data_IF_146609814312
#
_entry.id   IF_146609814312
#
_cell.length_a   1.000
_cell.length_b   1.000
_cell.length_c   1.000
_cell.angle_alpha   90.00
_cell.angle_beta   90.00
_cell.angle_gamma   90.00
#
_symmetry.space_group_name_H-M   'P 1'
#
loop_
_entity.id
_entity.type
_entity.pdbx_description
1 polymer ?
#
# COMPACT_ATOMS: atom_id res chain seq x y z
N UNK A 1 18.27 3.45 -5.77
CA UNK A 1 17.72 2.70 -5.73
C UNK A 1 16.34 2.85 -5.86
N UNK A 2 15.27 2.49 -6.47
CA UNK A 2 14.18 2.39 -6.58
C UNK A 2 13.03 2.16 -5.93
N UNK A 3 12.44 2.31 -4.95
CA UNK A 3 11.70 1.42 -3.69
C UNK A 3 10.80 2.11 -3.46
N UNK A 4 9.57 0.93 -4.17
CA UNK A 4 7.76 1.19 -4.09
C UNK A 4 7.36 0.77 -2.22
N UNK A 5 6.71 1.54 -1.84
CA UNK A 5 6.38 1.32 -0.27
C UNK A 5 4.87 1.61 -0.41
N UNK A 6 4.10 0.41 0.16
CA UNK A 6 2.76 0.29 0.13
C UNK A 6 2.41 -0.14 1.84
N UNK A 7 1.17 1.30 2.16
CA UNK A 7 0.74 1.29 3.05
C UNK A 7 -0.57 0.79 3.65
N UNK A 8 -1.01 -0.17 4.36
CA UNK A 8 -2.22 -0.48 4.48
C UNK A 8 -3.15 0.57 5.53
N UNK A 9 -4.80 0.53 5.39
CA UNK A 9 -5.63 1.33 6.33
C UNK A 9 -4.97 1.06 7.68
N UNK A 10 -4.96 -0.31 8.56
CA UNK A 10 -4.94 -0.15 9.51
C UNK A 10 -3.82 0.31 10.08
N UNK A 11 -2.73 0.38 9.07
CA UNK A 11 -1.11 0.83 9.46
C UNK A 11 -1.57 2.66 9.64
N UNK A 12 -2.11 3.13 9.22
CA UNK A 12 -2.45 4.60 8.91
C UNK A 12 -3.68 4.99 10.22
N UNK A 13 -4.33 4.02 10.31
CA UNK A 13 -5.54 4.73 11.30
C UNK A 13 -5.67 3.97 12.80
N UNK A 14 -6.31 4.07 13.64
CA UNK A 14 -7.10 3.52 15.22
C UNK A 14 -7.97 2.77 15.14
N UNK A 15 -7.83 1.95 15.81
CA UNK A 15 -9.43 1.01 15.40
C UNK A 15 -10.53 2.06 15.47
N UNK A 16 -10.42 3.31 15.82
CA UNK A 16 -11.64 4.23 15.96
C UNK A 16 -11.63 4.07 14.48
N UNK A 17 -11.08 4.36 13.69
CA UNK A 17 -11.26 4.95 12.52
C UNK A 17 -10.17 6.03 11.94
N UNK A 18 -10.28 6.63 12.95
CA UNK A 18 -9.34 7.93 12.88
C UNK A 18 -7.74 7.45 13.11
N UNK A 19 -6.94 8.64 12.01
CA UNK A 19 -5.72 8.76 11.79
C UNK A 19 -4.90 8.44 12.94
N UNK A 20 -3.87 8.23 12.63
CA UNK A 20 -2.59 7.93 13.70
C UNK A 20 -1.68 8.67 12.98
N UNK A 21 -1.90 10.27 13.64
CA UNK A 21 -0.76 10.93 13.24
C UNK A 21 0.54 10.90 13.41
N UNK A 22 1.11 9.77 14.51
CA UNK A 22 2.55 9.93 15.45
C UNK A 22 2.98 8.61 14.16
N UNK A 23 2.12 7.37 13.90
CA UNK A 23 2.61 6.76 12.50
C UNK A 23 2.89 7.66 11.33
N UNK A 24 2.08 8.44 11.22
CA UNK A 24 1.83 8.55 9.55
C UNK A 24 2.98 9.89 9.79
N UNK A 25 3.40 10.67 10.46
CA UNK A 25 4.57 11.60 10.78
C UNK A 25 6.01 10.66 10.89
N UNK A 26 5.88 9.77 11.47
CA UNK A 26 6.72 8.65 11.48
C UNK A 26 7.15 8.15 10.02
N UNK A 27 6.03 7.38 9.36
CA UNK A 27 6.49 7.03 8.29
C UNK A 27 6.75 7.81 6.84
N UNK A 28 6.50 9.08 7.05
CA UNK A 28 6.65 10.46 6.10
C UNK A 28 8.12 10.31 6.38
N UNK A 29 8.19 10.58 7.66
CA UNK A 29 9.97 11.33 8.18
C UNK A 29 11.26 10.01 7.47
N UNK A 30 10.76 8.73 7.67
CA UNK A 30 11.10 7.58 7.03
C UNK A 30 11.55 7.56 5.40
N UNK A 31 10.34 7.86 5.01
CA UNK A 31 10.40 7.70 3.41
C UNK A 31 11.20 8.95 2.90
N UNK A 32 11.33 10.17 3.56
CA UNK A 32 12.16 11.61 3.46
C UNK A 32 13.63 11.09 3.72
N UNK A 33 13.98 10.25 4.44
CA UNK A 33 15.42 10.17 4.79
C UNK A 33 15.23 9.36 4.21
N UNK A 34 14.91 8.20 3.30
CA UNK A 34 15.27 7.39 2.61
C UNK A 34 15.43 8.29 0.99
N UNK A 35 14.65 9.37 0.90
CA UNK A 35 14.75 9.97 -0.30
C UNK A 35 16.16 10.82 -0.69
N UNK A 36 16.37 11.02 0.65
CA UNK A 36 17.39 12.08 1.03
C UNK A 36 18.60 11.29 0.60
N UNK A 37 18.68 9.78 0.78
CA UNK A 37 19.89 9.23 0.78
C UNK A 37 19.65 8.39 -0.40
N UNK A 38 19.48 9.52 -1.43
CA UNK A 38 19.38 9.26 -3.07
C UNK A 38 18.97 8.15 -3.26
N UNK A 39 17.76 7.46 -2.61
CA UNK A 39 16.54 6.75 -3.60
C UNK A 39 15.58 7.02 -3.87
N UNK A 40 14.99 6.92 -4.98
CA UNK A 40 13.83 7.13 -5.43
C UNK A 40 12.58 6.41 -4.97
N UNK A 41 11.50 7.44 -4.64
CA UNK A 41 10.46 6.02 -3.60
C UNK A 41 8.93 6.71 -4.32
N UNK A 42 8.45 6.14 -4.63
CA UNK A 42 6.86 5.42 -5.03
C UNK A 42 5.91 5.33 -3.76
N UNK A 43 5.30 5.80 -3.49
CA UNK A 43 4.65 5.95 -2.29
C UNK A 43 3.04 5.20 -2.62
N UNK A 44 2.28 3.97 -2.05
CA UNK A 44 1.47 3.20 -2.82
C UNK A 44 0.63 3.43 -1.07
N UNK A 45 -0.02 4.37 -1.08
CA UNK A 45 -1.61 4.24 0.40
C UNK A 45 -2.69 4.03 -0.50
N UNK A 46 -3.15 3.57 1.08
CA UNK A 46 -4.94 3.23 1.43
C UNK A 46 -5.03 4.10 2.40
N UNK A 47 -6.20 4.09 2.38
CA UNK A 47 -7.33 4.25 3.89
C UNK A 47 -8.11 5.66 3.13
N UNK A 48 -8.50 6.55 1.74
CA UNK A 48 -8.99 6.84 1.68
C UNK A 48 -10.54 7.17 1.92
N UNK A 49 -11.66 6.18 2.11
CA UNK A 49 -12.48 5.38 2.59
C UNK A 49 -12.71 5.67 4.01
N UNK A 50 -11.88 5.26 4.97
CA UNK A 50 -11.39 5.59 6.44
C UNK A 50 -11.87 6.87 6.74
N UNK A 51 -10.64 8.07 6.13
CA UNK A 51 -10.49 9.25 6.33
C UNK A 51 -11.60 9.89 5.99
N UNK A 52 -12.36 9.49 5.01
CA UNK A 52 -13.40 10.25 4.77
C UNK A 52 -14.68 9.55 5.91
N UNK A 53 -15.01 8.66 6.05
CA UNK A 53 -15.62 8.14 7.45
C UNK A 53 -15.38 8.90 8.67
N UNK A 54 -14.26 9.53 9.09
CA UNK A 54 -13.50 10.23 10.11
C UNK A 54 -13.85 11.14 10.25
N UNK A 55 -13.08 11.78 8.74
CA UNK A 55 -13.89 13.38 8.81
C UNK A 55 -15.06 13.85 9.06
N UNK A 56 -16.37 12.94 8.19
CA UNK A 56 -17.07 13.11 8.38
C UNK A 56 -18.42 12.25 9.69
N UNK A 57 -16.99 12.19 10.71
CA UNK A 57 -18.15 11.53 11.70
C UNK A 57 -18.96 10.44 11.52
N UNK A 58 -18.97 9.99 10.87
CA UNK A 58 -19.85 8.81 10.54
C UNK A 58 -19.64 7.47 11.62
N UNK A 59 -20.93 7.17 11.57
CA UNK A 59 -20.95 5.89 12.98
C UNK A 59 -20.70 5.13 12.55
N UNK A 60 -20.95 4.51 11.41
CA UNK A 60 -20.75 3.28 10.62
C UNK A 60 -20.11 3.45 9.21
N UNK A 61 -18.90 2.49 9.06
CA UNK A 61 -18.45 2.59 7.64
C UNK A 61 -19.83 2.42 6.39
N UNK A 62 -19.94 2.79 4.90
CA UNK A 62 -20.67 3.05 4.40
C UNK A 62 -20.64 1.68 3.65
N UNK A 63 -21.94 0.39 3.29
CA UNK A 63 -21.64 -0.04 2.65
C UNK A 63 -22.61 -0.43 1.27
N UNK A 64 -22.84 0.75 0.96
CA UNK A 64 -23.40 1.04 -0.34
C UNK A 64 -22.53 1.85 -1.59
N UNK A 65 -22.36 1.30 -2.85
CA UNK A 65 -21.39 1.82 -3.37
C UNK A 65 -21.25 3.26 -3.76
N UNK A 66 -22.23 3.96 -3.66
CA UNK A 66 -22.32 5.42 -3.93
C UNK A 66 -22.03 6.17 -2.90
N UNK A 67 -21.84 5.96 -1.52
CA UNK A 67 -21.87 6.53 -0.44
C UNK A 67 -20.41 6.00 -0.55
N UNK A 68 -20.14 4.85 -0.45
CA UNK A 68 -18.54 4.28 -0.51
C UNK A 68 -17.66 5.65 -1.12
N UNK A 69 -18.17 5.66 -2.66
CA UNK A 69 -17.60 6.68 -4.09
C UNK A 69 -17.16 8.06 -3.36
N UNK A 70 -18.30 8.81 -2.94
CA UNK A 70 -18.60 9.93 -1.85
C UNK A 70 -17.81 10.22 -0.69
N UNK A 71 -17.69 9.54 -0.09
CA UNK A 71 -16.87 9.56 1.38
C UNK A 71 -15.07 9.11 0.79
N UNK A 72 -14.65 8.25 -0.01
CA UNK A 72 -13.45 8.22 -0.74
C UNK A 72 -12.91 9.52 -1.31
N UNK A 73 -13.86 10.11 -1.55
CA UNK A 73 -13.61 11.37 -2.50
C UNK A 73 -13.08 12.46 -1.50
N UNK A 74 -13.92 12.56 -0.31
CA UNK A 74 -13.78 13.33 1.16
C UNK A 74 -12.34 13.14 1.37
N UNK A 75 -12.09 11.90 1.96
CA UNK A 75 -11.17 11.19 2.73
C UNK A 75 -9.63 11.20 1.48
N UNK A 76 -9.68 11.01 0.49
CA UNK A 76 -8.67 10.64 -0.62
C UNK A 76 -8.12 12.79 -0.62
N UNK A 77 -9.30 13.57 -0.46
CA UNK A 77 -8.78 15.30 -0.58
C UNK A 77 -7.86 15.48 1.00
N UNK A 78 -8.27 14.62 2.29
CA UNK A 78 -8.39 14.71 3.44
C UNK A 78 -6.51 14.08 3.57
N UNK A 79 -6.39 13.31 2.72
CA UNK A 79 -4.70 12.32 2.74
C UNK A 79 -4.28 13.06 2.48
N UNK A 80 -4.25 13.38 1.09
CA UNK A 80 -3.06 14.17 0.60
C UNK A 80 -2.73 15.33 1.01
N UNK A 81 -3.95 16.49 1.72
CA UNK A 81 -3.37 16.95 2.62
C UNK A 81 -2.78 17.05 3.46
N UNK A 82 -2.86 15.98 4.18
CA UNK A 82 -1.87 15.31 5.35
C UNK A 82 -0.53 14.75 4.89
N UNK A 83 -0.24 14.49 3.76
CA UNK A 83 0.80 13.85 2.90
C UNK A 83 1.74 15.27 2.53
N UNK A 84 1.00 15.71 2.08
CA UNK A 84 1.32 17.19 1.40
C UNK A 84 2.56 18.06 2.69
N UNK A 85 1.58 18.37 3.95
CA UNK A 85 2.03 19.33 4.94
C UNK A 85 3.40 18.28 5.13
N UNK A 86 3.42 16.98 5.37
CA UNK A 86 4.22 16.56 6.03
C UNK A 86 5.26 16.13 5.43
N UNK A 87 5.54 15.89 3.94
CA UNK A 87 6.38 15.81 2.97
C UNK A 87 7.41 17.25 3.07
N UNK A 88 6.54 18.18 2.76
CA UNK A 88 6.52 19.70 2.64
C UNK A 88 7.97 20.30 3.98
N UNK A 89 7.64 19.47 5.39
CA UNK A 89 8.28 20.09 6.36
C UNK A 89 9.75 19.34 6.01
N UNK A 90 10.14 18.42 4.87
CA UNK A 90 11.26 17.96 4.37
C UNK A 90 11.64 18.38 2.93
N UNK A 91 10.91 19.17 2.82
CA UNK A 91 11.10 19.92 1.35
C UNK A 91 11.31 19.10 0.30
N UNK A 92 10.16 18.29 0.49
CA UNK A 92 9.67 17.10 -0.56
C UNK A 92 8.60 17.75 -1.27
N UNK A 93 8.23 17.86 -2.76
CA UNK A 93 7.13 17.80 -3.33
C UNK A 93 6.32 16.41 -3.96
N UNK A 94 4.94 16.49 -3.32
CA UNK A 94 4.21 15.34 -3.93
C UNK A 94 3.45 15.67 -4.56
N UNK A 95 3.25 13.93 -5.46
CA UNK A 95 2.29 14.51 -6.23
C UNK A 95 1.37 13.01 -6.89
N UNK A 96 -0.29 13.31 -6.56
CA UNK A 96 -1.33 12.69 -6.60
C UNK A 96 -1.62 11.74 -8.28
N UNK A 97 -1.59 10.27 -7.50
CA UNK A 97 -1.93 9.47 -8.85
C UNK A 97 -3.07 8.78 -8.15
N UNK A 98 -4.15 8.66 -9.35
CA UNK A 98 -5.48 7.74 -8.78
C UNK A 98 -5.47 6.61 -9.83
N UNK A 99 -5.29 5.54 -9.51
CA UNK A 99 -5.87 4.40 -10.88
C UNK A 99 -6.61 3.78 -10.63
N UNK A 100 -7.82 3.22 -11.51
CA UNK A 100 -8.16 1.93 -11.43
C UNK A 100 -7.70 0.74 -12.27
N UNK A 101 -8.01 0.05 -12.02
CA UNK A 101 -7.85 -1.68 -12.50
C UNK A 101 -7.69 -1.72 -14.22
N UNK A 102 -8.55 -0.99 -15.19
CA UNK A 102 -8.49 -0.85 -15.98
C UNK A 102 -7.25 0.49 -16.88
N UNK A 103 -7.11 1.14 -15.95
CA UNK A 103 -5.44 2.07 -16.57
C UNK A 103 -4.16 1.60 -16.43
N UNK A 104 -4.43 0.32 -15.66
CA UNK A 104 -3.45 -0.75 -15.67
C UNK A 104 -3.22 -2.03 -16.57
N UNK A 105 -4.69 -2.56 -16.95
CA UNK A 105 -4.55 -3.65 -17.99
C UNK A 105 -4.74 -3.01 -19.67
N UNK A 106 -5.39 -1.80 -19.98
CA UNK A 106 -5.15 -1.00 -21.00
C UNK A 106 -3.73 -0.41 -21.53
N UNK A 107 -3.41 -0.96 -22.59
CA UNK A 107 -2.08 -0.50 -22.72
C UNK A 107 -1.90 0.82 -23.12
N UNK A 108 -2.31 1.23 -23.47
CA UNK A 108 -1.99 2.67 -23.89
C UNK A 108 -1.97 3.62 -22.68
N UNK A 109 -2.99 3.27 -21.80
CA UNK A 109 -3.09 3.96 -20.55
C UNK A 109 -2.17 3.36 -18.96
N UNK A 110 -1.75 2.31 -19.56
CA UNK A 110 -0.92 2.07 -18.95
C UNK A 110 0.47 2.64 -19.23
N UNK A 111 0.96 2.50 -20.64
CA UNK A 111 2.14 3.63 -20.98
C UNK A 111 2.10 5.06 -20.72
N UNK A 112 1.05 5.67 -20.52
CA UNK A 112 0.84 6.80 -20.19
C UNK A 112 0.81 7.07 -18.62
N UNK A 113 0.51 6.35 -17.88
CA UNK A 113 1.00 5.88 -16.37
C UNK A 113 2.48 6.26 -16.24
N UNK A 114 3.14 4.83 -17.06
CA UNK A 114 4.48 4.97 -16.86
C UNK A 114 5.45 5.84 -17.19
N UNK A 115 4.97 6.07 -18.10
CA UNK A 115 5.81 7.27 -18.59
C UNK A 115 5.61 8.79 -17.33
N UNK A 116 4.94 9.20 -17.50
CA UNK A 116 4.57 10.09 -16.38
C UNK A 116 4.74 10.11 -15.03
N UNK A 117 5.20 9.00 -14.36
CA UNK A 117 5.47 8.52 -12.85
C UNK A 117 6.90 8.51 -13.22
N UNK A 118 7.49 8.04 -14.18
CA UNK A 118 9.03 7.91 -14.55
C UNK A 118 10.04 9.65 -14.69
N UNK A 119 8.70 10.25 -15.37
CA UNK A 119 8.75 11.90 -15.47
C UNK A 119 9.03 12.89 -13.92
N UNK A 120 7.78 12.49 -12.95
CA UNK A 120 8.04 12.47 -11.67
C UNK A 120 9.49 12.14 -10.72
N UNK A 121 9.45 11.04 -11.32
CA UNK A 121 10.65 10.85 -10.29
C UNK A 121 12.16 11.30 -11.13
N UNK A 122 11.75 11.42 -12.15
CA UNK A 122 13.78 12.42 -12.95
C UNK A 122 13.42 13.71 -12.21
N UNK A 123 12.01 14.70 -11.80
CA UNK A 123 11.87 15.73 -11.46
C UNK A 123 12.30 15.69 -10.04
N UNK A 124 12.77 14.44 -9.29
CA UNK A 124 12.78 14.37 -8.05
C UNK A 124 11.43 14.65 -7.42
N UNK A 125 10.04 14.55 -7.92
CA UNK A 125 8.69 14.66 -6.98
C UNK A 125 8.59 13.19 -6.41
N UNK A 126 8.09 13.09 -5.20
CA UNK A 126 7.79 12.14 -4.62
C UNK A 126 6.21 11.47 -5.23
N UNK A 127 6.03 10.38 -5.47
CA UNK A 127 5.00 10.31 -6.22
C UNK A 127 3.89 9.04 -5.11
N UNK A 128 2.70 9.77 -4.76
CA UNK A 128 1.92 9.15 -3.89
C UNK A 128 0.51 8.62 -5.01
N UNK A 129 0.74 7.14 -5.07
CA UNK A 129 -0.45 6.62 -5.72
C UNK A 129 -1.44 6.11 -4.77
N UNK A 130 -2.81 6.22 -5.33
CA UNK A 130 -3.62 5.38 -4.93
C UNK A 130 -5.11 4.71 -5.87
N UNK A 131 -6.25 3.94 -5.43
CA UNK A 131 -6.81 3.26 -6.01
C UNK A 131 -7.73 4.66 -6.53
N UNK A 132 -8.56 5.14 -7.35
CA UNK A 132 -9.14 5.71 -7.77
C UNK A 132 -10.63 5.34 -7.20
N UNK A 133 -10.66 5.31 -5.68
CA UNK A 133 -11.97 4.49 -5.19
C UNK A 133 -13.43 6.10 -5.33
N UNK A 134 -13.15 6.92 -6.34
CA UNK A 134 -14.61 7.58 -6.58
C UNK A 134 -14.68 7.00 -7.99
N UNK A 135 -14.58 6.89 -8.67
CA UNK A 135 -15.30 5.77 -9.99
C UNK A 135 -14.95 4.62 -10.17
N UNK A 136 -14.35 3.87 -8.62
CA UNK A 136 -13.53 2.10 -9.11
C UNK A 136 -15.12 1.54 -8.76
N UNK A 137 -15.48 0.84 -9.67
CA UNK A 137 -16.48 -0.40 -9.53
C UNK A 137 -16.02 -1.64 -9.00
N UNK A 138 -16.98 -2.57 -8.69
CA UNK A 138 -16.66 -4.04 -8.97
C UNK A 138 -15.71 -4.58 -9.89
N UNK A 139 -16.09 -4.24 -11.16
CA UNK A 139 -15.45 -4.87 -12.19
C UNK A 139 -14.46 -4.05 -12.89
N UNK A 140 -14.46 -2.71 -12.15
CA UNK A 140 -12.64 -2.12 -12.76
C UNK A 140 -11.71 -1.55 -11.49
N UNK A 141 -12.35 -2.56 -10.47
CA UNK A 141 -11.51 -2.45 -9.29
C UNK A 141 -9.95 -3.08 -9.47
N UNK A 142 -8.73 -2.45 -8.42
CA UNK A 142 -7.64 -3.39 -8.69
C UNK A 142 -8.16 -4.66 -7.68
N UNK A 143 -8.87 -4.64 -6.92
CA UNK A 143 -9.57 -5.46 -5.93
C UNK A 143 -8.36 -5.15 -4.22
N UNK A 144 -7.45 -5.14 -4.02
CA UNK A 144 -6.65 -4.42 -2.97
C UNK A 144 -5.59 -3.33 -3.30
N UNK A 145 -4.74 -2.98 -2.49
CA UNK A 145 -3.67 -2.22 -2.37
C UNK A 145 -2.32 -2.59 -2.54
N UNK A 146 -2.69 -3.58 -2.47
CA UNK A 146 -1.12 -4.77 -2.20
C UNK A 146 -0.90 -5.01 -3.56
N UNK A 147 -2.08 -5.80 -4.48
CA UNK A 147 -1.74 -5.67 -5.38
C UNK A 147 -1.66 -4.59 -6.90
N UNK A 148 -2.45 -3.79 -6.36
CA UNK A 148 -1.65 -2.18 -6.94
C UNK A 148 -0.43 -1.53 -6.49
N UNK A 149 -0.12 -2.42 -5.11
CA UNK A 149 1.38 -1.86 -4.63
C UNK A 149 2.07 -2.61 -6.01
N UNK A 150 2.07 -3.67 -5.95
CA UNK A 150 2.59 -4.78 -6.98
C UNK A 150 2.78 -4.53 -8.29
N UNK A 151 1.85 -4.05 -8.72
CA UNK A 151 1.59 -3.65 -10.25
C UNK A 151 1.93 -2.55 -10.75
N UNK A 152 2.26 -1.32 -9.33
CA UNK A 152 2.88 -0.41 -10.17
C UNK A 152 4.19 -0.55 -9.82
N UNK A 153 5.34 -1.16 -8.61
CA UNK A 153 6.25 -1.51 -8.48
C UNK A 153 6.81 -1.86 -9.84
N UNK A 154 6.29 -3.25 -10.31
CA UNK A 154 6.64 -3.48 -11.55
C UNK A 154 6.41 -2.51 -12.82
N UNK A 155 5.45 -1.71 -12.80
CA UNK A 155 5.49 -0.74 -14.19
C UNK A 155 6.61 0.29 -13.38
N UNK A 156 7.57 0.68 -12.53
CA UNK A 156 8.16 1.73 -12.35
C UNK A 156 9.22 0.61 -12.69
N UNK A 157 9.91 -0.47 -12.72
CA UNK A 157 10.89 -1.30 -12.63
C UNK A 157 11.76 -1.19 -11.19
N UNK A 158 10.71 -0.90 -9.93
CA UNK A 158 11.12 -0.89 -8.77
C UNK A 158 12.56 -2.05 -8.23
N UNK A 159 13.01 -1.54 -8.19
CA UNK A 159 14.37 -3.06 -7.45
C UNK A 159 13.71 -3.30 -5.81
N UNK A 160 13.09 -2.77 -5.38
CA UNK A 160 12.18 -3.35 -3.64
C UNK A 160 10.69 -3.05 -3.68
N UNK A 161 9.91 -4.12 -3.35
CA UNK A 161 8.75 -3.53 -2.98
C UNK A 161 8.56 -3.63 -1.42
N UNK A 162 8.15 -2.76 -0.56
CA UNK A 162 8.38 -3.05 0.91
C UNK A 162 6.49 -2.74 1.23
N UNK A 163 5.89 -4.36 1.70
CA UNK A 163 4.26 -3.81 1.95
C UNK A 163 4.50 -3.54 3.60
N UNK A 164 4.00 -2.42 4.23
CA UNK A 164 3.95 -2.52 5.45
C UNK A 164 2.26 -3.26 5.83
N UNK A 165 2.73 -3.66 6.82
CA UNK A 165 1.28 -4.70 7.52
C UNK A 165 1.22 -4.55 9.16
N UNK A 166 0.07 -4.65 9.45
CA UNK A 166 0.29 -4.64 11.12
C UNK A 166 0.07 -6.30 11.61
N UNK A 167 1.19 -7.20 10.99
CA UNK A 167 1.97 -8.72 11.35
C UNK A 167 3.54 -8.34 10.72
N UNK A 168 4.09 -9.00 11.22
CA UNK A 168 5.88 -9.40 11.14
C UNK A 168 6.04 -9.57 9.84
N UNK A 169 5.15 -10.63 9.30
CA UNK A 169 5.37 -11.39 7.84
C UNK A 169 4.63 -12.39 7.44
N UNK A 170 5.07 -13.26 6.97
CA UNK A 170 4.30 -14.71 6.66
C UNK A 170 4.90 -15.84 7.79
N UNK A 171 3.68 -16.27 8.33
CA UNK A 171 3.87 -17.51 9.41
C UNK A 171 3.62 -18.83 8.62
N UNK A 172 4.27 -19.84 9.52
CA UNK A 172 3.21 -21.23 9.27
C UNK A 172 2.00 -21.37 9.53
N UNK A 173 1.06 -20.61 10.22
CA UNK A 173 -0.28 -20.51 10.74
C UNK A 173 -0.51 -18.73 11.10
N UNK A 174 -1.83 -18.86 11.10
CA UNK A 174 -2.15 -17.57 11.81
C UNK A 174 -1.87 -17.41 13.16
N UNK A 175 -0.65 -16.80 13.76
CA UNK A 175 -0.03 -16.50 15.25
C UNK A 175 -1.01 -15.82 15.73
N UNK A 176 -2.45 -15.60 15.49
CA UNK A 176 -3.51 -15.09 16.34
C UNK A 176 -4.30 -15.97 17.23
N UNK A 177 -4.14 -17.26 16.23
CA UNK A 177 -4.87 -18.42 16.43
C UNK A 177 -3.99 -19.65 17.03
N UNK A 178 -3.04 -19.68 16.87
CA UNK A 178 -1.79 -20.97 16.48
C UNK A 178 -0.61 -20.13 17.66
N UNK A 179 -0.28 -19.93 18.92
CA UNK A 179 0.69 -19.32 19.20
C UNK A 179 2.31 -20.58 18.97
N UNK A 180 1.81 -21.65 18.69
CA UNK A 180 3.02 -22.32 17.87
C UNK A 180 3.83 -21.59 16.48
N UNK A 181 2.83 -20.72 15.42
CA UNK A 181 3.16 -20.41 14.41
C UNK A 181 4.40 -19.64 14.21
N UNK A 182 5.31 -20.22 13.43
CA UNK A 182 6.57 -19.68 13.44
C UNK A 182 6.66 -18.75 11.76
N UNK A 183 7.68 -17.79 12.44
CA UNK A 183 7.72 -16.40 11.01
C UNK A 183 8.59 -17.47 10.00
N UNK A 184 7.81 -17.13 9.19
CA UNK A 184 8.57 -17.73 7.44
C UNK A 184 9.84 -16.52 6.90
N UNK A 185 11.29 -16.59 7.57
CA UNK A 185 11.80 -15.20 7.18
C UNK A 185 12.35 -15.06 5.44
N UNK A 186 11.99 -15.74 4.80
CA UNK A 186 12.37 -16.13 3.30
C UNK A 186 11.42 -16.88 2.38
N UNK A 187 10.90 -16.55 1.64
CA UNK A 187 9.98 -17.14 0.49
C UNK A 187 10.85 -17.65 -0.47
N UNK A 188 11.38 -18.42 -1.20
CA UNK A 188 12.44 -18.23 -2.37
C UNK A 188 10.98 -18.64 -3.74
N UNK A 189 9.70 -19.38 -3.48
CA UNK A 189 9.26 -19.61 -4.67
C UNK A 189 7.78 -19.73 -3.43
N UNK A 190 6.90 -19.29 -4.47
CA UNK A 190 5.91 -19.58 -4.09
C UNK A 190 4.77 -21.36 -4.20
N UNK A 191 4.90 -22.21 -3.53
CA UNK A 191 4.61 -23.16 -3.37
C UNK A 191 2.53 -23.40 -2.89
N UNK A 192 1.97 -24.28 -3.66
CA UNK A 192 0.93 -24.41 -3.11
C UNK A 192 0.28 -24.42 -1.74
N UNK A 193 1.29 -25.34 -1.09
CA UNK A 193 0.99 -25.42 0.34
C UNK A 193 1.39 -23.84 1.43
N UNK A 194 1.97 -22.73 0.39
CA UNK A 194 2.44 -21.18 1.36
C UNK A 194 1.17 -20.95 1.02
N UNK A 195 0.56 -20.94 -0.81
CA UNK A 195 -0.74 -20.34 -0.78
C UNK A 195 -2.09 -20.47 0.20
N UNK A 196 -1.90 -22.06 0.24
CA UNK A 196 -3.36 -22.79 1.02
C UNK A 196 -2.88 -22.04 2.50
N UNK A 197 -1.94 -22.06 2.94
CA UNK A 197 -1.63 -21.70 4.71
C UNK A 197 -2.13 -20.11 4.69
N UNK A 198 -1.92 -19.48 3.93
CA UNK A 198 -2.57 -17.83 3.59
C UNK A 198 -3.91 -17.89 3.85
N UNK A 199 -4.79 -18.91 3.79
CA UNK A 199 -5.89 -18.93 3.43
C UNK A 199 -7.27 -18.06 4.45
N UNK A 200 -6.41 -17.40 5.71
CA UNK A 200 -7.21 -16.75 6.77
C UNK A 200 -7.77 -15.32 6.29
N UNK A 201 -9.10 -15.19 6.77
CA UNK A 201 -9.57 -13.63 6.62
C UNK A 201 -8.47 -12.72 7.59
N UNK A 202 -8.00 -11.20 7.18
CA UNK A 202 -6.98 -10.91 7.48
C UNK A 202 -8.19 -9.71 8.32
N UNK A 203 -7.79 -8.57 9.29
CA UNK A 203 -8.40 -8.01 10.08
C UNK A 203 -9.47 -6.83 9.73
N UNK A 204 -10.40 -6.75 10.35
CA UNK A 204 -11.86 -6.33 10.04
C UNK A 204 -11.85 -4.90 9.51
N UNK A 205 -10.49 -4.40 9.55
CA UNK A 205 -10.41 -2.77 8.86
C UNK A 205 -9.48 -3.07 7.44
N UNK A 206 -9.37 -3.99 7.03
CA UNK A 206 -8.63 -4.14 5.49
C UNK A 206 -9.33 -4.88 4.79
N UNK A 207 -9.04 -4.81 3.62
CA UNK A 207 -9.19 -5.78 2.50
C UNK A 207 -8.54 -6.66 2.22
N UNK A 208 -7.11 -6.18 2.07
CA UNK A 208 -5.93 -6.92 2.16
C UNK A 208 -5.26 -8.31 3.28
N UNK A 209 -5.81 -9.31 2.88
CA UNK A 209 -5.47 -10.47 3.81
C UNK A 209 -4.11 -10.91 3.39
N UNK A 210 -3.89 -11.53 4.41
CA UNK A 210 -2.38 -12.42 3.30
C UNK A 210 -2.04 -13.23 2.38
N UNK A 211 -3.43 -13.75 1.80
CA UNK A 211 -3.15 -14.22 0.70
C UNK A 211 -3.12 -12.97 -0.68
N UNK A 212 -3.84 -11.34 -0.39
CA UNK A 212 -3.63 -10.74 -1.48
C UNK A 212 -2.11 -10.20 -1.09
N UNK A 213 -1.39 -9.92 0.44
CA UNK A 213 0.31 -9.95 -0.17
C UNK A 213 1.11 -11.06 -0.74
N UNK A 214 0.58 -12.35 -0.43
CA UNK A 214 1.17 -13.86 -1.51
C UNK A 214 0.80 -13.37 -3.09
N UNK A 215 -0.47 -13.08 -3.29
CA UNK A 215 -0.35 -12.38 -4.97
C UNK A 215 0.44 -11.07 -5.37
N UNK A 216 0.65 -10.20 -4.24
CA UNK A 216 1.24 -9.15 -4.61
C UNK A 216 2.79 -9.27 -5.19
N UNK A 217 3.18 -10.33 -3.93
CA UNK A 217 4.53 -11.07 -3.91
C UNK A 217 5.08 -11.95 -5.13
N UNK A 218 3.72 -12.83 -5.90
CA UNK A 218 3.92 -13.22 -6.70
C UNK A 218 4.18 -12.49 -8.02
N UNK A 219 3.11 -11.37 -8.39
CA UNK A 219 3.10 -10.71 -9.16
C UNK A 219 4.40 -10.13 -9.76
N UNK A 220 5.32 -9.87 -8.53
CA UNK A 220 6.62 -9.10 -8.24
C UNK A 220 7.79 -10.28 -8.63
N UNK A 221 7.48 -11.30 -8.28
CA UNK A 221 8.31 -12.60 -8.56
C UNK A 221 8.49 -12.88 -10.25
N UNK A 222 6.92 -13.24 -10.46
CA UNK A 222 7.14 -13.40 -12.34
C UNK A 222 7.47 -12.39 -13.02
N UNK A 223 7.93 -11.12 -12.49
CA UNK A 223 8.04 -10.06 -13.40
C UNK A 223 9.80 -9.74 -13.50
N UNK A 224 10.15 -10.22 -11.98
CA UNK A 224 11.65 -10.59 -11.49
C UNK A 224 12.59 -11.60 -12.51
N UNK A 225 11.94 -12.88 -12.59
CA UNK A 225 11.90 -13.69 -13.36
C UNK A 225 12.15 -13.11 -14.83
N UNK A 226 11.11 -12.38 -15.52
CA UNK A 226 11.04 -11.92 -16.89
C UNK A 226 12.01 -11.21 -17.17
N UNK A 227 12.07 -10.58 -16.35
CA UNK A 227 13.29 -9.07 -16.41
C UNK A 227 14.96 -10.01 -16.00
N UNK A 228 15.18 -10.98 -16.05
CA UNK A 228 16.29 -11.02 -14.79
C UNK A 228 17.00 -10.25 -13.52
N UNK A 229 15.98 -9.75 -13.03
CA UNK A 229 16.10 -8.98 -12.11
C UNK A 229 15.92 -9.67 -11.10
N UNK A 230 16.55 -9.76 -9.92
CA UNK A 230 16.23 -10.11 -8.68
C UNK A 230 15.16 -8.70 -7.98
N UNK A 231 13.76 -8.53 -7.77
CA UNK A 231 13.42 -8.45 -7.03
C UNK A 231 13.20 -8.60 -5.91
N UNK A 232 13.38 -7.56 -4.31
CA UNK A 232 13.56 -8.11 -3.09
C UNK A 232 11.68 -7.76 -2.97
N UNK A 233 10.74 -8.63 -2.19
CA UNK A 233 9.73 -8.28 -1.82
C UNK A 233 9.98 -8.39 0.00
N UNK A 234 10.07 -7.21 0.60
CA UNK A 234 10.14 -7.61 2.21
C UNK A 234 8.90 -6.60 2.66
N UNK A 235 8.80 -7.67 4.17
CA UNK A 235 7.99 -6.65 4.80
C UNK A 235 7.43 -6.67 5.90
N UNK A 236 7.25 -5.17 6.52
CA UNK A 236 7.90 -4.59 7.25
C UNK A 236 7.08 -4.19 8.32
N UNK A 237 7.01 -4.64 9.42
CA UNK A 237 6.36 -3.87 10.86
C UNK A 237 6.76 -2.63 11.36
N UNK A 238 6.11 -1.56 11.67
CA UNK A 238 6.40 -0.56 12.55
C UNK A 238 6.13 -0.91 13.78
N UNK A 239 7.62 -0.51 14.96
CA UNK A 239 7.37 -0.59 15.87
C UNK A 239 6.03 -0.70 16.60
N UNK A 240 5.32 -1.85 17.25
CA UNK A 240 4.56 -1.27 17.88
C UNK A 240 4.85 -0.87 19.34
N UNK A 241 4.76 0.29 19.75
CA UNK A 241 4.87 0.87 20.39
C UNK A 241 3.46 -0.14 21.66
N UNK A 242 4.88 -1.30 22.77
CA UNK A 242 4.34 -1.33 23.73
C UNK A 242 3.79 -0.06 24.96
N UNK A 243 2.99 0.32 25.16
CA UNK A 243 2.39 0.45 26.03
C UNK A 243 3.52 0.44 27.40
N UNK A 244 4.21 0.99 27.72
CA UNK A 244 4.70 1.16 29.08
C UNK A 244 3.38 1.63 30.10
N UNK A 245 2.89 1.01 30.67
CA UNK A 245 2.29 1.05 32.09
C UNK A 245 1.84 2.04 33.08
#
# INVERSE_FOLDING_TARGET
MRIAVKVGTSTLTHATGRLDIRRVEKLCKVLSDLKNAGNEIVFISSGAIGMGVGKMSLRERPTDMVTKQAVAAIGQCELMYVYDKLFSEHNHVVAQILLTGEDLREEKRHQNFSNMLERLLELGVLPIVNENDTVSTEEVAVGDNDTLGALVAVSVKAELLIVLSDIDGLYTADPRANPAAELIPEVPELTEAILCSAGGKGSSLGTGGMAAKLTAAGICMAAADTAKKKTRAGMYRGPVAHGAG
#
